data_IF_660430887538
#
_entry.id   IF_660430887538
#
_cell.length_a   1.000
_cell.length_b   1.000
_cell.length_c   1.000
_cell.angle_alpha   90.00
_cell.angle_beta   90.00
_cell.angle_gamma   90.00
#
_symmetry.space_group_name_H-M   'P 1'
#
loop_
_entity.id
_entity.type
_entity.pdbx_description
1 polymer ?
#
# COMPACT_ATOMS: atom_id res chain seq x y z
N UNK A 1 29.34 -8.72 -45.28
CA UNK A 1 30.53 -9.95 -44.24
C UNK A 1 29.83 -9.87 -43.03
N UNK A 2 30.44 -10.78 -42.30
CA UNK A 2 30.55 -11.54 -41.06
C UNK A 2 29.51 -10.41 -40.03
N UNK A 3 28.73 -11.35 -39.58
CA UNK A 3 28.31 -11.43 -38.02
C UNK A 3 29.03 -10.35 -37.31
N UNK A 4 27.63 -10.51 -35.90
CA UNK A 4 27.52 -11.46 -34.90
C UNK A 4 26.03 -11.20 -34.10
N UNK A 5 25.50 -12.10 -33.60
CA UNK A 5 24.54 -12.04 -32.70
C UNK A 5 25.27 -11.59 -31.28
N UNK A 6 24.01 -11.16 -30.55
CA UNK A 6 24.17 -12.01 -28.64
C UNK A 6 22.95 -11.40 -28.24
N UNK A 7 22.15 -12.09 -27.79
CA UNK A 7 20.93 -12.02 -26.84
C UNK A 7 21.69 -11.79 -25.70
N UNK A 8 21.18 -11.41 -24.45
CA UNK A 8 21.32 -11.72 -23.29
C UNK A 8 20.35 -12.66 -22.75
N UNK A 9 20.75 -13.44 -22.00
CA UNK A 9 19.04 -14.07 -21.47
C UNK A 9 19.56 -14.10 -19.70
N UNK A 10 19.16 -13.79 -18.81
CA UNK A 10 19.65 -13.56 -17.71
C UNK A 10 18.33 -14.92 -16.71
N UNK A 11 18.98 -16.19 -16.68
CA UNK A 11 18.50 -17.18 -16.28
C UNK A 11 18.84 -17.85 -14.83
N UNK A 12 18.01 -17.07 -13.60
CA UNK A 12 19.06 -17.80 -12.22
C UNK A 12 18.01 -18.91 -11.58
N UNK A 13 18.69 -19.75 -11.54
CA UNK A 13 18.61 -21.04 -10.87
C UNK A 13 19.11 -21.14 -9.62
N UNK A 14 18.32 -20.69 -8.33
CA UNK A 14 18.56 -20.81 -7.07
C UNK A 14 18.89 -22.62 -6.20
N UNK A 15 19.84 -23.37 -6.86
CA UNK A 15 20.12 -24.67 -6.37
C UNK A 15 20.97 -24.85 -5.42
N UNK A 16 21.13 -25.25 -4.42
CA UNK A 16 22.21 -25.72 -3.64
C UNK A 16 22.65 -24.18 -2.72
N UNK A 17 21.96 -24.62 -1.60
CA UNK A 17 22.96 -24.09 -0.11
C UNK A 17 22.17 -25.50 0.93
N UNK A 18 22.89 -26.43 1.29
CA UNK A 18 22.85 -27.81 1.51
C UNK A 18 24.24 -28.09 2.11
N UNK A 19 24.83 -27.64 2.88
CA UNK A 19 26.37 -28.21 2.93
C UNK A 19 26.78 -27.65 4.31
N UNK A 20 27.81 -28.08 5.18
CA UNK A 20 28.16 -28.14 6.74
C UNK A 20 26.95 -28.73 8.01
N UNK A 21 26.79 -29.80 8.84
CA UNK A 21 28.15 -30.39 9.20
C UNK A 21 28.02 -31.88 9.09
N UNK A 22 28.62 -32.16 9.14
CA UNK A 22 28.84 -33.87 9.53
C UNK A 22 30.51 -34.51 9.89
N UNK A 23 30.77 -35.36 10.73
CA UNK A 23 31.47 -35.88 10.71
C UNK A 23 33.00 -35.39 11.52
N UNK A 24 32.90 -36.11 13.05
CA UNK A 24 34.25 -35.74 13.67
C UNK A 24 33.86 -36.57 15.08
N UNK A 25 33.83 -37.92 15.65
CA UNK A 25 34.65 -38.34 16.31
C UNK A 25 34.12 -39.88 16.42
N UNK A 26 35.59 -41.14 16.21
CA UNK A 26 35.75 -42.49 17.02
C UNK A 26 36.59 -42.15 18.21
N UNK A 27 37.23 -43.47 18.12
CA UNK A 27 37.83 -43.58 19.55
C UNK A 27 37.46 -43.24 21.11
N UNK A 28 37.55 -44.20 21.94
CA UNK A 28 38.10 -45.29 22.22
C UNK A 28 37.22 -46.84 22.78
N UNK A 29 37.84 -47.94 23.10
CA UNK A 29 37.63 -48.90 24.05
C UNK A 29 38.76 -48.95 25.60
N UNK A 30 38.54 -49.05 26.48
CA UNK A 30 38.26 -50.52 26.86
C UNK A 30 37.54 -49.67 28.39
N UNK A 31 36.59 -51.10 29.32
CA UNK A 31 37.37 -51.83 29.83
C UNK A 31 35.94 -52.81 30.65
N UNK A 32 36.15 -53.92 31.54
CA UNK A 32 35.00 -54.75 32.50
C UNK A 32 35.28 -54.36 33.78
N UNK A 33 34.37 -54.59 34.62
CA UNK A 33 34.01 -55.30 35.68
C UNK A 33 32.56 -55.32 36.27
N UNK A 34 31.90 -56.04 36.38
CA UNK A 34 31.37 -56.59 37.62
C UNK A 34 30.64 -56.71 38.43
N UNK A 35 29.72 -57.45 38.47
CA UNK A 35 28.24 -57.77 39.71
C UNK A 35 28.54 -56.46 40.81
N UNK A 36 27.33 -56.04 40.90
CA UNK A 36 25.95 -56.39 42.13
C UNK A 36 24.51 -55.66 42.18
N UNK A 37 23.59 -56.72 42.49
CA UNK A 37 22.90 -55.86 43.47
C UNK A 37 21.43 -55.21 42.78
N UNK A 38 20.15 -56.35 42.77
CA UNK A 38 19.20 -55.43 42.69
C UNK A 38 18.68 -54.65 44.31
N UNK A 39 18.60 -53.36 44.39
CA UNK A 39 17.53 -52.55 45.28
C UNK A 39 16.92 -51.25 44.81
N UNK A 40 16.16 -50.75 45.03
CA UNK A 40 15.57 -49.40 44.88
C UNK A 40 15.12 -48.65 43.87
N UNK A 41 14.00 -49.66 42.88
CA UNK A 41 13.61 -49.48 41.59
C UNK A 41 12.37 -48.15 42.26
N UNK A 42 11.78 -47.95 43.57
CA UNK A 42 10.90 -46.72 43.97
C UNK A 42 11.32 -45.18 43.58
N UNK A 43 12.69 -44.88 43.80
CA UNK A 43 13.52 -43.47 43.96
C UNK A 43 13.94 -43.18 42.88
N UNK A 44 13.99 -44.09 41.46
CA UNK A 44 14.73 -43.90 40.39
C UNK A 44 13.58 -43.36 39.28
N UNK A 45 12.04 -43.62 39.50
CA UNK A 45 11.04 -43.29 38.50
C UNK A 45 10.49 -42.00 39.06
N UNK A 46 11.19 -41.46 40.18
CA UNK A 46 10.30 -40.26 40.61
C UNK A 46 11.83 -39.22 39.97
N UNK A 47 12.62 -39.67 39.73
CA UNK A 47 13.89 -39.04 38.95
C UNK A 47 13.48 -38.97 37.45
N UNK A 48 13.02 -39.54 36.62
CA UNK A 48 13.05 -39.70 35.26
C UNK A 48 11.55 -38.91 35.03
N UNK A 49 10.80 -39.18 35.68
CA UNK A 49 9.87 -38.02 35.94
C UNK A 49 9.82 -37.05 35.95
N UNK A 50 10.69 -36.17 36.59
CA UNK A 50 10.94 -34.56 36.79
C UNK A 50 12.15 -34.58 35.72
N UNK A 51 12.70 -34.88 35.34
CA UNK A 51 13.91 -35.04 33.79
C UNK A 51 12.62 -34.66 32.29
N UNK A 52 11.51 -35.42 32.81
CA UNK A 52 10.68 -35.24 31.55
C UNK A 52 9.93 -33.85 31.42
N UNK A 53 9.72 -34.43 33.04
CA UNK A 53 8.66 -32.67 32.93
C UNK A 53 9.50 -31.58 32.72
N UNK A 54 11.14 -31.52 33.50
CA UNK A 54 11.73 -30.05 32.63
C UNK A 54 11.91 -30.52 31.31
N UNK A 55 11.91 -31.19 30.78
CA UNK A 55 11.89 -31.48 29.07
C UNK A 55 10.47 -30.62 28.53
N UNK A 56 9.58 -31.12 29.40
CA UNK A 56 8.64 -30.80 28.67
C UNK A 56 8.46 -29.15 28.80
N UNK A 57 8.51 -28.76 30.11
CA UNK A 57 8.44 -27.18 30.25
C UNK A 57 9.66 -26.68 29.42
N UNK A 58 11.02 -26.68 28.70
CA UNK A 58 11.57 -26.21 28.23
C UNK A 58 11.21 -26.19 27.04
N UNK A 59 10.44 -27.19 26.36
CA UNK A 59 9.60 -27.43 24.84
C UNK A 59 8.50 -26.21 24.53
N UNK A 60 8.34 -25.81 25.96
CA UNK A 60 6.75 -25.04 25.97
C UNK A 60 7.11 -23.97 26.10
N UNK A 61 8.27 -23.65 26.86
CA UNK A 61 8.81 -22.01 26.53
C UNK A 61 9.58 -21.67 25.44
N UNK A 62 10.07 -23.03 24.33
CA UNK A 62 10.56 -22.59 23.15
C UNK A 62 9.22 -22.22 22.12
N UNK A 63 8.23 -22.72 22.83
CA UNK A 63 6.79 -22.02 21.89
C UNK A 63 6.88 -20.65 22.44
N UNK A 64 6.44 -20.23 23.11
CA UNK A 64 6.56 -18.78 23.46
C UNK A 64 7.51 -17.93 23.15
N UNK A 65 8.84 -18.39 22.78
CA UNK A 65 9.75 -17.36 22.40
C UNK A 65 9.69 -17.29 20.89
N UNK A 66 8.37 -17.63 20.33
CA UNK A 66 8.35 -17.86 18.60
C UNK A 66 7.10 -16.53 18.26
N UNK A 67 6.59 -16.07 19.48
CA UNK A 67 5.47 -14.90 19.00
C UNK A 67 5.95 -13.45 19.18
N UNK A 68 7.10 -13.14 18.80
CA UNK A 68 7.62 -11.37 18.61
C UNK A 68 6.66 -11.45 17.11
N UNK A 69 5.87 -11.40 16.76
CA UNK A 69 5.22 -11.15 15.42
C UNK A 69 5.98 -9.83 15.63
N UNK A 70 6.73 -9.12 14.62
CA UNK A 70 7.31 -8.17 14.72
C UNK A 70 5.99 -7.01 13.86
N UNK A 71 5.64 -5.82 14.87
CA UNK A 71 5.14 -5.24 14.65
C UNK A 71 5.00 -4.18 13.48
N UNK A 72 4.22 -4.65 12.26
CA UNK A 72 4.32 -3.83 11.55
C UNK A 72 4.11 -2.47 11.72
N UNK A 73 5.27 -1.38 10.81
CA UNK A 73 4.76 -0.06 11.29
C UNK A 73 3.96 0.65 10.13
N UNK A 74 3.73 1.56 10.75
CA UNK A 74 2.16 2.52 10.02
C UNK A 74 3.18 3.02 8.31
N UNK A 75 4.42 3.40 8.61
CA UNK A 75 5.26 3.34 7.19
C UNK A 75 5.11 2.81 5.99
N UNK A 76 5.67 1.04 7.10
CA UNK A 76 5.78 -0.10 5.78
C UNK A 76 3.89 -0.21 5.22
N UNK A 77 3.07 0.19 6.25
CA UNK A 77 1.61 -0.29 5.66
C UNK A 77 1.30 0.80 5.00
N UNK A 78 1.86 2.13 4.74
CA UNK A 78 1.42 3.02 3.45
C UNK A 78 2.48 2.45 2.01
N UNK A 79 3.73 1.81 2.65
CA UNK A 79 4.42 1.64 0.82
C UNK A 79 3.10 0.05 0.85
N UNK A 80 2.90 -0.59 1.40
CA UNK A 80 1.97 -2.22 1.13
C UNK A 80 0.71 -1.83 0.33
N UNK A 81 0.13 -0.36 0.63
CA UNK A 81 -1.04 0.23 0.15
C UNK A 81 -0.67 0.82 -1.26
N UNK A 82 0.29 1.38 -1.18
CA UNK A 82 0.99 2.23 -2.79
C UNK A 82 1.24 0.98 -3.70
N UNK A 83 1.79 -0.50 -3.36
CA UNK A 83 1.78 -1.47 -3.84
C UNK A 83 1.00 -1.61 -4.46
N UNK A 84 -0.19 -1.88 -3.92
CA UNK A 84 -1.40 -2.82 -4.15
C UNK A 84 -2.58 -1.40 -4.68
N UNK A 85 -1.94 -0.37 -4.68
CA UNK A 85 -2.90 0.58 -6.01
C UNK A 85 -2.05 1.21 -7.45
N UNK A 86 -0.70 0.34 -7.77
CA UNK A 86 -0.14 0.40 -8.61
C UNK A 86 -0.63 -1.05 -8.99
N UNK A 87 -0.48 -1.86 -8.42
CA UNK A 87 -0.81 -3.26 -8.98
C UNK A 87 -2.39 -2.85 -9.64
N UNK A 88 -3.49 -2.50 -8.63
CA UNK A 88 -4.66 -1.80 -9.13
C UNK A 88 -4.92 -1.58 -10.65
N UNK A 89 -4.39 -0.68 -11.04
CA UNK A 89 -3.89 0.02 -12.29
C UNK A 89 -3.21 -0.84 -13.40
N UNK A 90 -1.75 -1.79 -13.16
CA UNK A 90 -1.18 -2.56 -13.97
C UNK A 90 -1.88 -3.28 -14.36
N UNK A 91 -2.72 -4.00 -13.60
CA UNK A 91 -4.42 -4.81 -14.07
C UNK A 91 -4.62 -4.33 -15.54
N UNK A 92 -4.79 -3.01 -15.76
CA UNK A 92 -5.26 -2.26 -16.87
C UNK A 92 -4.16 -1.69 -17.75
N UNK A 93 -3.09 -2.04 -17.88
CA UNK A 93 -1.96 -1.71 -18.44
C UNK A 93 -1.38 -0.61 -18.39
N UNK A 94 -1.39 0.22 -17.04
CA UNK A 94 -1.23 1.49 -16.77
C UNK A 94 -0.36 1.49 -15.63
N UNK A 95 0.61 2.48 -15.74
CA UNK A 95 1.90 2.59 -15.12
C UNK A 95 1.58 3.76 -14.18
N UNK A 96 0.34 3.94 -13.12
CA UNK A 96 0.04 4.75 -12.41
C UNK A 96 0.86 6.00 -11.89
N UNK A 97 2.07 5.62 -11.41
CA UNK A 97 3.28 6.29 -10.73
C UNK A 97 3.73 7.54 -11.80
N UNK A 98 4.32 6.86 -13.20
CA UNK A 98 4.72 7.72 -14.04
C UNK A 98 3.74 8.75 -14.22
N UNK A 99 2.63 8.50 -14.60
CA UNK A 99 1.32 9.50 -15.38
C UNK A 99 1.14 10.70 -14.23
N UNK A 100 1.20 10.36 -12.89
CA UNK A 100 0.59 11.09 -11.91
C UNK A 100 2.30 11.60 -11.35
N UNK A 101 3.18 11.50 -11.50
CA UNK A 101 4.25 12.25 -11.67
C UNK A 101 4.54 13.29 -12.96
N UNK A 102 4.19 12.95 -13.93
CA UNK A 102 4.29 13.69 -15.39
C UNK A 102 3.16 15.09 -14.81
N UNK A 103 1.70 14.07 -14.40
CA UNK A 103 0.59 15.64 -13.61
C UNK A 103 1.46 16.40 -12.80
N UNK A 104 1.94 15.73 -11.78
CA UNK A 104 2.90 16.73 -11.16
C UNK A 104 3.22 18.28 -11.28
N UNK A 105 4.62 17.74 -11.88
CA UNK A 105 5.34 18.23 -13.13
C UNK A 105 4.47 19.56 -13.73
N UNK A 106 3.25 18.66 -14.16
CA UNK A 106 2.64 19.74 -15.11
C UNK A 106 1.82 20.73 -14.00
N UNK A 107 1.37 20.54 -13.19
CA UNK A 107 0.70 21.42 -12.11
C UNK A 107 1.29 22.15 -11.36
N UNK A 108 2.70 21.94 -11.85
CA UNK A 108 3.83 23.00 -10.95
C UNK A 108 4.04 23.78 -12.52
N UNK A 109 4.38 23.20 -13.74
CA UNK A 109 4.76 24.43 -14.71
C UNK A 109 3.52 25.11 -14.98
N UNK A 110 2.35 24.96 -14.50
CA UNK A 110 1.26 25.73 -15.28
C UNK A 110 1.09 26.77 -13.18
N UNK A 111 1.59 26.19 -12.36
CA UNK A 111 1.57 27.74 -11.28
C UNK A 111 0.56 27.14 -10.41
N UNK A 112 -0.21 25.56 -10.26
CA UNK A 112 -1.43 25.75 -9.67
C UNK A 112 -1.06 25.24 -8.41
N UNK A 113 0.47 24.53 -8.04
CA UNK A 113 1.68 24.66 -6.94
C UNK A 113 2.61 25.15 -7.25
N UNK A 114 2.90 25.53 -6.48
CA UNK A 114 4.60 26.34 -6.01
C UNK A 114 5.43 25.04 -6.02
N UNK A 115 5.29 23.99 -5.06
CA UNK A 115 6.29 22.96 -5.08
C UNK A 115 5.30 21.36 -4.81
N UNK A 116 6.73 21.02 -4.42
CA UNK A 116 5.84 19.46 -3.74
C UNK A 116 5.48 18.91 -2.92
N UNK A 117 5.68 19.80 -1.94
CA UNK A 117 5.78 20.35 -0.53
C UNK A 117 4.11 19.89 -0.21
N UNK A 118 3.36 19.25 1.12
CA UNK A 118 2.48 19.04 1.67
C UNK A 118 1.52 20.66 1.60
N UNK A 119 2.26 21.79 2.11
CA UNK A 119 1.96 22.92 2.19
C UNK A 119 1.14 23.54 0.70
N UNK A 120 2.04 22.83 -0.27
CA UNK A 120 1.85 23.89 -1.76
C UNK A 120 0.44 22.84 -1.92
N UNK A 121 0.32 21.45 -1.60
CA UNK A 121 -1.01 20.89 -2.07
C UNK A 121 -1.98 21.43 -1.30
N UNK A 122 -2.37 21.91 -0.10
CA UNK A 122 -2.74 23.05 1.08
C UNK A 122 -3.69 23.71 -0.16
N UNK A 123 -2.50 24.82 -0.17
CA UNK A 123 -2.62 25.74 -1.07
C UNK A 123 -3.33 25.77 -2.35
N UNK A 124 -3.54 24.72 -3.19
CA UNK A 124 -4.50 24.11 -3.93
C UNK A 124 -5.87 23.61 -3.48
N UNK A 125 -5.72 23.08 -2.49
CA UNK A 125 -6.99 22.54 -2.47
C UNK A 125 -7.72 23.59 -1.69
N UNK A 126 -7.26 24.49 -1.15
CA UNK A 126 -8.33 25.78 -0.71
C UNK A 126 -8.25 26.72 -1.67
N UNK A 127 -7.47 26.74 -2.87
CA UNK A 127 -8.22 27.65 -3.82
C UNK A 127 -9.47 26.44 -4.59
N UNK A 128 -8.96 25.44 -4.54
CA UNK A 128 -9.99 24.39 -5.28
C UNK A 128 -11.71 24.15 -4.37
N UNK A 129 -11.74 24.25 -2.81
CA UNK A 129 -12.12 24.15 -2.58
C UNK A 129 -13.54 25.50 -2.34
N UNK A 130 -12.46 27.01 -2.52
CA UNK A 130 -13.13 28.27 -2.88
C UNK A 130 -14.08 28.32 -4.01
N UNK A 131 -13.32 27.58 -4.93
CA UNK A 131 -13.42 27.76 -6.84
C UNK A 131 -13.99 26.45 -7.32
N UNK A 132 -15.01 26.53 -8.18
CA UNK A 132 -15.75 25.02 -8.45
C UNK A 132 -14.19 24.46 -9.73
N UNK A 133 -14.07 25.16 -10.03
CA UNK A 133 -12.36 25.05 -11.45
C UNK A 133 -11.09 24.96 -11.07
N UNK A 134 -10.57 24.21 -11.20
CA UNK A 134 -8.71 24.57 -11.47
C UNK A 134 -8.71 25.76 -12.53
N UNK A 135 -7.90 26.51 -11.93
CA UNK A 135 -7.29 28.40 -12.96
C UNK A 135 -6.88 27.93 -14.23
N UNK A 136 -6.91 28.94 -14.97
CA UNK A 136 -6.65 28.64 -16.14
C UNK A 136 -4.99 28.69 -16.34
N UNK A 137 -3.65 28.31 -16.94
CA UNK A 137 -4.13 27.01 -17.99
C UNK A 137 -4.59 26.34 -17.46
N UNK A 138 -5.06 25.28 -18.54
CA UNK A 138 -5.63 24.05 -18.49
C UNK A 138 -4.92 22.95 -20.00
N UNK A 139 -3.55 22.72 -19.90
CA UNK A 139 -2.97 22.51 -21.17
C UNK A 139 -3.17 20.84 -21.50
N UNK A 140 -3.36 20.55 -20.38
CA UNK A 140 -3.38 18.50 -20.73
C UNK A 140 -4.23 18.02 -21.50
N UNK A 141 -3.88 17.44 -22.56
CA UNK A 141 -4.90 17.25 -23.87
C UNK A 141 -5.16 15.29 -23.44
N UNK A 142 -3.76 14.77 -23.24
CA UNK A 142 -3.84 13.48 -23.41
C UNK A 142 -3.98 12.42 -21.80
N UNK A 143 -5.54 12.50 -21.05
CA UNK A 143 -5.68 11.73 -20.50
C UNK A 143 -6.18 10.21 -20.59
N UNK A 144 -5.76 9.68 -19.82
CA UNK A 144 -5.53 8.22 -19.52
C UNK A 144 -6.81 7.68 -19.28
N UNK A 145 -8.04 7.21 -19.68
CA UNK A 145 -9.08 6.72 -19.74
C UNK A 145 -9.21 5.65 -18.09
N UNK A 146 -8.52 4.71 -17.87
CA UNK A 146 -8.01 4.15 -16.94
C UNK A 146 -8.39 5.22 -15.56
N UNK A 147 -7.15 6.04 -16.00
CA UNK A 147 -6.68 7.14 -14.64
C UNK A 147 -8.16 7.77 -14.48
N UNK A 148 -8.90 7.98 -15.36
CA UNK A 148 -9.83 8.79 -15.20
C UNK A 148 -11.06 7.96 -14.75
N UNK A 149 -11.70 6.57 -15.25
CA UNK A 149 -12.21 5.79 -15.08
C UNK A 149 -12.85 5.01 -14.30
N UNK A 150 -11.71 4.32 -13.66
CA UNK A 150 -11.35 3.35 -13.00
C UNK A 150 -11.03 3.46 -11.39
N UNK A 151 -11.82 3.44 -10.27
CA UNK A 151 -11.40 3.33 -8.91
C UNK A 151 -10.78 2.45 -8.32
N UNK A 152 -9.58 2.60 -7.74
CA UNK A 152 -8.68 1.34 -6.92
C UNK A 152 -10.12 0.66 -5.62
N UNK A 153 -10.41 -0.23 -6.05
CA UNK A 153 -11.16 -1.27 -5.23
C UNK A 153 -10.35 -1.97 -4.69
N UNK A 154 -10.88 -2.89 -3.68
CA UNK A 154 -10.06 -3.83 -2.77
C UNK A 154 -8.72 -3.22 -2.23
N UNK A 155 -8.48 -2.39 -2.47
CA UNK A 155 -6.69 -2.07 -1.69
C UNK A 155 -6.74 -2.48 -0.12
N UNK A 156 -7.20 -2.54 0.49
CA UNK A 156 -7.29 -3.11 1.63
C UNK A 156 -7.24 -4.15 1.67
N UNK A 157 -8.22 -5.05 0.98
CA UNK A 157 -7.83 -6.49 0.97
C UNK A 157 -6.93 -7.09 0.31
N UNK A 158 -6.29 -6.40 -0.77
CA UNK A 158 -4.94 -6.85 -1.26
C UNK A 158 -3.87 -6.57 -0.31
N UNK A 159 -3.40 -5.49 0.47
CA UNK A 159 -2.87 -5.12 1.28
C UNK A 159 -3.11 -6.56 2.26
N UNK A 160 -4.25 -7.22 2.67
CA UNK A 160 -4.21 -8.24 3.98
C UNK A 160 -3.89 -9.57 3.16
N UNK A 161 -4.58 -9.68 1.99
CA UNK A 161 -4.28 -10.92 1.27
C UNK A 161 -2.80 -11.16 1.00
N UNK A 162 -2.27 -10.23 0.59
CA UNK A 162 -1.11 -9.90 -0.19
C UNK A 162 0.20 -10.58 0.66
N UNK A 163 -0.14 -9.31 1.92
CA UNK A 163 1.38 -8.98 2.61
C UNK A 163 0.83 -9.18 4.22
N UNK A 164 -0.08 -9.78 4.31
CA UNK A 164 -0.43 -10.67 5.61
C UNK A 164 -0.84 -9.35 6.85
N UNK A 165 -0.83 -8.32 6.03
CA UNK A 165 -1.31 -6.94 6.94
C UNK A 165 -3.28 -7.15 7.76
N UNK A 166 -2.92 -6.79 9.10
CA UNK A 166 -4.12 -6.56 9.44
C UNK A 166 -5.03 -5.36 9.30
N UNK A 167 -6.10 -5.96 8.29
CA UNK A 167 -7.05 -4.96 8.12
C UNK A 167 -7.64 -3.63 9.40
N UNK A 168 -7.33 -4.31 10.49
CA UNK A 168 -7.62 -3.23 11.43
C UNK A 168 -6.62 -1.97 11.50
N UNK A 169 -5.24 -2.11 11.56
CA UNK A 169 -4.60 -0.98 11.22
C UNK A 169 -4.31 -0.57 10.27
N UNK A 170 -4.80 -0.68 8.94
CA UNK A 170 -5.15 -0.14 7.49
C UNK A 170 -6.48 0.96 7.95
N UNK A 171 -7.53 0.35 8.57
CA UNK A 171 -8.68 1.34 8.84
C UNK A 171 -8.63 2.24 10.26
N UNK A 172 -7.57 1.98 10.82
CA UNK A 172 -6.84 2.88 11.72
C UNK A 172 -6.14 4.06 11.11
N UNK A 173 -5.41 3.73 10.21
CA UNK A 173 -4.47 5.19 9.19
C UNK A 173 -5.91 6.33 9.28
N UNK A 174 -5.12 7.48 9.39
CA UNK A 174 -5.59 8.37 9.01
C UNK A 174 -6.59 8.65 7.87
N UNK A 175 -5.47 8.69 6.99
CA UNK A 175 -6.27 8.53 5.36
C UNK A 175 -7.56 7.65 5.09
N UNK A 176 -7.43 6.57 5.84
CA UNK A 176 -8.53 5.30 5.73
C UNK A 176 -9.45 6.09 6.44
N UNK A 177 -9.24 6.60 7.70
CA UNK A 177 -10.36 7.49 8.44
C UNK A 177 -11.56 8.51 7.67
N UNK A 178 -10.50 9.09 7.13
CA UNK A 178 -11.08 10.00 6.04
C UNK A 178 -11.71 9.25 4.85
N UNK A 179 -11.39 8.58 4.87
CA UNK A 179 -12.11 7.67 2.99
C UNK A 179 -13.33 7.10 3.62
N UNK A 180 -13.42 6.54 4.80
CA UNK A 180 -14.66 5.95 5.55
C UNK A 180 -15.73 7.23 5.64
N UNK A 181 -15.37 8.31 6.42
CA UNK A 181 -16.08 9.84 6.54
C UNK A 181 -16.99 10.14 4.97
N UNK A 182 -16.03 9.94 3.92
CA UNK A 182 -16.61 10.10 2.65
C UNK A 182 -17.42 9.35 2.27
N UNK A 183 -17.04 8.26 2.57
CA UNK A 183 -18.31 6.88 1.90
C UNK A 183 -18.93 7.17 2.45
N UNK A 184 -19.18 7.40 4.07
CA UNK A 184 -20.59 7.41 4.97
C UNK A 184 -21.64 8.37 4.77
N UNK A 185 -20.73 9.69 3.89
CA UNK A 185 -21.26 10.62 3.43
C UNK A 185 -22.04 10.30 1.98
N UNK A 186 -21.54 9.82 0.80
CA UNK A 186 -22.16 9.67 -0.34
C UNK A 186 -23.18 8.12 -0.02
N UNK A 187 -23.26 7.41 0.81
CA UNK A 187 -24.12 6.92 1.19
C UNK A 187 -25.58 7.02 1.79
N UNK A 188 -25.47 8.77 2.47
CA UNK A 188 -26.47 9.36 3.19
C UNK A 188 -27.05 10.02 2.10
N UNK A 189 -26.54 10.65 1.03
CA UNK A 189 -26.61 11.57 0.27
C UNK A 189 -26.89 11.66 -1.30
N UNK A 190 -26.78 10.41 -1.96
CA UNK A 190 -26.30 9.77 -3.02
C UNK A 190 -25.04 10.37 -3.69
N UNK A 191 -25.26 12.20 -3.78
CA UNK A 191 -24.40 12.90 -4.12
C UNK A 191 -23.34 13.35 -2.98
N UNK A 192 -22.20 13.53 -3.24
CA UNK A 192 -21.21 14.81 -2.49
C UNK A 192 -20.36 15.65 -3.39
N UNK A 193 -20.66 17.08 -2.45
CA UNK A 193 -19.92 17.95 -3.25
C UNK A 193 -18.16 17.40 -2.99
N UNK A 194 -17.23 17.85 -4.74
CA UNK A 194 -15.98 17.72 -4.35
C UNK A 194 -15.14 18.82 -3.38
N UNK A 195 -15.84 19.85 -3.16
CA UNK A 195 -15.48 20.78 -1.84
C UNK A 195 -15.45 20.39 -0.36
N UNK A 196 -16.72 19.02 -0.27
CA UNK A 196 -16.64 18.35 0.83
C UNK A 196 -15.27 17.37 1.23
N UNK A 197 -15.40 16.63 -0.11
CA UNK A 197 -13.55 15.90 -0.45
C UNK A 197 -12.63 16.43 -0.16
N UNK A 198 -12.03 17.26 -0.56
CA UNK A 198 -11.09 18.77 -0.68
C UNK A 198 -11.20 19.23 0.78
N UNK A 199 -11.61 19.71 1.43
CA UNK A 199 -12.17 20.43 2.64
C UNK A 199 -11.97 19.10 4.00
N UNK A 200 -12.20 18.19 3.86
CA UNK A 200 -11.43 16.87 4.33
C UNK A 200 -10.42 17.02 4.51
N UNK A 201 -9.94 16.37 3.30
CA UNK A 201 -8.24 16.41 2.83
C UNK A 201 -7.35 17.61 3.51
N UNK A 202 -7.51 19.19 3.36
CA UNK A 202 -6.86 19.97 3.98
C UNK A 202 -7.50 19.55 5.80
N UNK A 203 -8.17 19.77 6.02
CA UNK A 203 -8.80 19.60 7.43
C UNK A 203 -7.86 18.36 8.23
N UNK A 204 -7.63 17.33 7.51
CA UNK A 204 -7.44 16.03 8.34
C UNK A 204 -6.38 15.73 8.15
N UNK A 205 -5.20 15.80 6.74
CA UNK A 205 -4.46 15.59 6.42
C UNK A 205 -3.24 16.49 7.05
N UNK A 206 -2.00 16.02 7.98
CA UNK A 206 -0.78 16.88 7.89
C UNK A 206 0.30 17.33 6.80
N UNK A 207 1.32 18.42 6.60
CA UNK A 207 1.84 18.50 5.76
C UNK A 207 2.78 17.14 5.04
N UNK A 208 3.16 16.58 6.23
CA UNK A 208 4.29 15.23 6.15
C UNK A 208 3.20 13.90 5.56
N UNK A 209 2.01 14.18 5.98
CA UNK A 209 0.61 12.79 5.36
C UNK A 209 0.62 12.78 4.22
N UNK A 210 -0.08 14.46 3.25
CA UNK A 210 0.43 14.90 1.75
C UNK A 210 1.63 13.59 1.24
N UNK A 211 2.82 13.80 1.91
CA UNK A 211 4.07 13.23 1.27
C UNK A 211 3.88 12.17 1.23
N UNK A 212 3.29 11.56 2.15
CA UNK A 212 3.61 9.85 2.02
C UNK A 212 3.05 9.43 0.34
N UNK A 213 4.05 8.72 -0.23
CA UNK A 213 3.74 8.17 -1.38
C UNK A 213 2.16 7.87 -1.82
N UNK A 214 1.46 6.81 -1.56
CA UNK A 214 0.26 6.60 -1.31
C UNK A 214 -0.67 7.92 -1.06
N UNK A 215 -0.57 8.51 -0.19
CA UNK A 215 -1.33 9.32 -0.23
C UNK A 215 -1.47 10.54 -1.16
N UNK A 216 0.23 10.83 -1.74
CA UNK A 216 -0.21 11.64 -2.71
C UNK A 216 -0.30 11.33 -3.96
N UNK A 217 -0.50 10.07 -4.19
CA UNK A 217 -1.19 9.21 -5.44
C UNK A 217 -2.52 9.37 -5.35
N UNK A 218 -2.83 9.10 -4.05
CA UNK A 218 -4.59 9.08 -4.30
C UNK A 218 -4.96 10.38 -4.21
N UNK A 219 -4.33 11.84 -4.07
CA UNK A 219 -4.55 12.73 -3.72
C UNK A 219 -4.65 13.79 -5.17
N UNK A 220 -3.00 13.54 -5.92
CA UNK A 220 -3.24 13.31 -7.59
C UNK A 220 -4.09 12.98 -8.34
N UNK A 221 -4.61 11.46 -8.18
CA UNK A 221 -5.47 10.74 -9.08
C UNK A 221 -6.67 11.91 -8.77
N UNK A 222 -7.29 12.08 -7.47
CA UNK A 222 -8.18 12.97 -7.30
C UNK A 222 -8.22 14.48 -7.98
N UNK A 223 -7.13 14.88 -8.47
CA UNK A 223 -6.82 16.34 -8.68
C UNK A 223 -6.99 16.15 -10.03
N UNK A 224 -6.21 14.75 -10.82
CA UNK A 224 -6.02 14.45 -12.03
C UNK A 224 -7.94 14.84 -12.59
N UNK A 225 -8.39 13.44 -12.47
CA UNK A 225 -10.10 13.67 -12.70
C UNK A 225 -10.80 14.81 -12.59
N UNK A 226 -10.00 16.04 -11.42
CA UNK A 226 -10.53 17.08 -11.02
C UNK A 226 -10.54 18.54 -12.57
N UNK A 227 -9.04 17.90 -12.73
CA UNK A 227 -8.47 19.21 -13.67
C UNK A 227 -8.94 18.59 -15.07
N UNK A 228 -9.45 17.70 -15.31
CA UNK A 228 -10.18 17.11 -16.13
C UNK A 228 -11.63 17.40 -16.70
N UNK A 229 -11.82 17.37 -15.32
CA UNK A 229 -13.63 18.09 -15.41
C UNK A 229 -13.50 19.32 -15.91
N UNK A 230 -12.71 20.26 -14.83
CA UNK A 230 -12.25 21.45 -14.46
C UNK A 230 -11.86 22.19 -16.19
N UNK A 231 -11.36 21.28 -17.17
CA UNK A 231 -11.34 21.89 -18.61
C UNK A 231 -13.01 21.25 -19.39
N UNK A 232 -13.33 20.16 -19.41
CA UNK A 232 -14.10 19.58 -20.16
C UNK A 232 -15.73 20.77 -20.18
N UNK A 233 -15.59 21.02 -18.54
CA UNK A 233 -16.89 21.82 -18.47
C UNK A 233 -16.99 23.16 -18.86
N UNK A 234 -15.37 23.26 -19.42
CA UNK A 234 -15.62 25.27 -19.80
C UNK A 234 -15.20 24.95 -21.46
N UNK A 235 -14.94 23.75 -21.61
CA UNK A 235 -15.11 23.81 -23.31
C UNK A 235 -16.22 23.25 -24.26
N UNK A 236 -17.64 22.69 -23.08
CA UNK A 236 -18.56 22.53 -23.44
C UNK A 236 -19.42 23.83 -23.29
N UNK A 237 -19.50 24.92 -24.44
CA UNK A 237 -20.38 26.08 -23.80
C UNK A 237 -22.16 25.28 -23.84
N UNK A 238 -22.57 25.09 -22.66
CA UNK A 238 -23.69 24.43 -22.30
C UNK A 238 -24.86 25.83 -22.90
N UNK A 239 -24.84 27.21 -22.97
CA UNK A 239 -25.55 27.94 -23.56
C UNK A 239 -25.93 27.70 -24.99
N UNK A 240 -25.11 27.24 -25.60
CA UNK A 240 -25.65 27.07 -27.13
C UNK A 240 -26.33 26.03 -27.39
N UNK A 241 -26.50 24.93 -26.84
CA UNK A 241 -27.38 23.42 -26.67
C UNK A 241 -28.41 24.17 -26.32
N UNK A 242 -28.94 25.15 -25.35
CA UNK A 242 -30.35 25.27 -24.74
C UNK A 242 -31.10 26.45 -25.67
N UNK A 243 -31.17 26.32 -26.75
CA UNK A 243 -32.15 27.20 -27.46
C UNK A 243 -32.93 26.20 -28.30
N UNK A 244 -34.27 25.52 -27.74
CA UNK A 244 -35.21 25.37 -28.68
C UNK A 244 -36.15 26.16 -29.16
N UNK A 245 -36.48 26.64 -30.51
CA UNK A 245 -37.22 27.57 -31.08
C UNK A 245 -38.50 27.63 -30.03
N UNK A 246 -38.69 28.81 -29.77
CA UNK A 246 -40.42 29.01 -29.23
C UNK A 246 -40.87 30.59 -29.44
N UNK A 247 -40.29 30.84 -30.75
CA UNK A 247 -41.17 31.85 -31.19
C UNK A 247 -42.27 31.63 -32.11
N UNK A 248 -43.52 31.14 -31.38
CA UNK A 248 -44.61 30.59 -32.76
C UNK A 248 -45.78 32.20 -31.78
N UNK A 249 -46.14 33.20 -33.20
CA UNK A 249 -46.98 33.95 -32.78
C UNK A 249 -46.50 35.21 -32.23
#
# INVERSE_FOLDING_TARGET
MKKQKTKSSFILTTSKLNKYLRTQKNSKRYSIQVQSNNLSSSKKNNKISMLKQKVFFLLLLLLFACQTSEEVKESETYTYLEVCFEDYYLNYDVEITPLLNEFELLLLNEGHIADTTGAAYKMLIDTLAENDYFKTPLKKEDFNNVALYKNPASIIQCATQVFGIDSTKVTQLNFSKIGQQINAKIEKNKDISIHYILNLYKTKLSDEEIRIPYVKQSLLILLYRWYFKSKYDREIDIEKNISPKSKSK
#
